data_IF_164597841697
#
_entry.id   IF_164597841697
#
_cell.length_a   1.000
_cell.length_b   1.000
_cell.length_c   1.000
_cell.angle_alpha   90.00
_cell.angle_beta   90.00
_cell.angle_gamma   90.00
#
_symmetry.space_group_name_H-M   'P 1'
#
loop_
_entity.id
_entity.type
_entity.pdbx_description
1 polymer ?
#
# COMPACT_ATOMS: atom_id res chain seq x y z
N UNK A 1 6.40 6.48 7.13
CA UNK A 1 6.22 5.03 7.04
C UNK A 1 5.49 4.81 6.42
N UNK A 2 5.65 4.63 4.83
CA UNK A 2 4.77 4.17 3.98
C UNK A 2 3.58 2.95 3.65
N UNK A 3 2.29 2.95 4.19
CA UNK A 3 1.71 1.35 4.77
C UNK A 3 1.15 1.57 2.66
N UNK A 4 1.64 0.34 2.48
CA UNK A 4 1.57 -0.38 1.96
C UNK A 4 0.65 -1.85 2.14
N UNK A 5 -0.35 -1.70 1.06
CA UNK A 5 -1.35 -3.02 1.43
C UNK A 5 -1.16 -4.38 0.18
N UNK A 6 -1.25 -5.63 0.72
CA UNK A 6 -0.90 -7.21 -0.45
C UNK A 6 -2.43 -6.61 -1.08
N UNK A 7 -2.30 -6.64 -2.46
CA UNK A 7 -3.86 -6.73 -3.40
C UNK A 7 -4.46 -8.00 -3.07
N UNK A 8 -3.59 -8.99 -2.56
CA UNK A 8 -4.56 -10.49 -2.55
C UNK A 8 -4.25 -10.52 -0.75
N UNK A 9 -3.53 -10.72 -0.16
CA UNK A 9 -3.95 -10.75 1.56
C UNK A 9 -4.31 -10.03 2.38
N UNK A 10 -4.01 -8.70 1.53
CA UNK A 10 -4.36 -7.34 2.42
C UNK A 10 -3.78 -7.51 3.77
N UNK A 11 -3.00 -8.10 3.71
CA UNK A 11 -1.49 -7.52 5.23
C UNK A 11 -0.70 -6.36 4.51
N UNK A 12 -0.49 -6.03 5.74
CA UNK A 12 0.07 -4.72 5.52
C UNK A 12 1.92 -4.81 5.40
N UNK A 13 2.27 -4.51 4.43
CA UNK A 13 4.00 -4.08 4.38
C UNK A 13 5.05 -3.40 5.18
N UNK A 14 5.28 -3.99 6.03
CA UNK A 14 6.11 -2.99 6.63
C UNK A 14 7.56 -2.05 5.86
N UNK A 15 8.21 -2.52 5.48
CA UNK A 15 9.98 -2.22 4.31
C UNK A 15 9.68 -2.35 3.23
N UNK A 16 10.07 -1.25 2.59
CA UNK A 16 9.88 -1.14 1.27
C UNK A 16 11.17 -0.72 0.67
N UNK A 17 11.97 -1.62 0.59
CA UNK A 17 13.37 -1.13 0.11
C UNK A 17 13.25 -1.58 -1.11
N UNK A 18 13.89 -0.71 -1.96
CA UNK A 18 13.25 -0.51 -3.62
C UNK A 18 13.66 -1.59 -4.49
N UNK A 19 14.48 -2.79 -3.77
CA UNK A 19 14.31 -4.30 -4.47
C UNK A 19 13.93 -5.19 -3.65
N UNK A 20 13.11 -5.89 -4.79
CA UNK A 20 12.39 -7.02 -4.66
C UNK A 20 11.19 -7.28 -3.59
N UNK A 21 10.46 -6.41 -3.84
CA UNK A 21 9.29 -6.45 -3.25
C UNK A 21 8.36 -7.59 -2.85
N UNK A 22 8.21 -8.52 -2.36
CA UNK A 22 7.30 -9.70 -2.40
C UNK A 22 6.76 -9.74 -0.98
N UNK A 23 4.90 -9.98 -0.92
CA UNK A 23 4.55 -10.02 0.10
C UNK A 23 4.82 -11.80 1.09
N UNK A 24 5.31 -11.51 2.19
CA UNK A 24 5.58 -12.45 3.10
C UNK A 24 4.85 -13.77 3.13
N UNK A 25 3.58 -13.37 2.89
CA UNK A 25 2.83 -14.24 3.38
C UNK A 25 1.54 -14.74 2.16
N UNK A 26 1.83 -14.14 1.08
CA UNK A 26 1.34 -14.75 -0.03
C UNK A 26 1.81 -14.87 -1.69
N UNK A 27 3.14 -14.38 -1.53
CA UNK A 27 4.60 -14.00 -2.62
C UNK A 27 3.90 -13.52 -3.40
N UNK A 28 2.98 -12.63 -3.45
CA UNK A 28 2.39 -11.70 -4.59
C UNK A 28 3.16 -10.08 -4.66
N UNK A 29 3.44 -9.86 -5.70
CA UNK A 29 4.86 -8.71 -5.86
C UNK A 29 3.16 -7.35 -6.35
N UNK A 30 1.58 -7.98 -5.90
CA UNK A 30 1.11 -6.40 -6.28
C UNK A 30 0.72 -5.56 -5.04
N UNK A 31 0.62 -4.17 -4.98
CA UNK A 31 0.73 -3.57 -3.79
C UNK A 31 -0.30 -1.98 -4.05
N UNK A 32 -0.68 -1.58 -2.95
CA UNK A 32 -1.64 -0.81 -3.22
C UNK A 32 -1.48 0.21 -2.26
N UNK A 33 -1.18 1.34 -1.90
CA UNK A 33 -1.19 2.69 -1.53
C UNK A 33 -2.63 3.04 -0.15
N UNK A 34 -2.15 2.11 0.82
CA UNK A 34 -3.65 2.89 1.94
C UNK A 34 -3.67 4.14 1.70
N UNK A 35 -5.28 3.96 1.45
CA UNK A 35 -5.98 5.82 1.12
C UNK A 35 -5.41 7.15 2.33
N UNK A 36 -4.61 7.78 3.02
CA UNK A 36 -4.68 8.50 3.94
C UNK A 36 -6.00 9.62 4.56
N UNK A 37 -6.27 8.88 5.84
CA UNK A 37 -7.68 9.35 6.13
C UNK A 37 -7.40 11.04 6.19
N UNK A 38 -7.38 11.69 5.00
CA UNK A 38 -7.07 13.09 5.82
C UNK A 38 -8.02 13.48 4.87
N UNK A 39 -8.59 14.88 5.00
CA UNK A 39 -10.25 15.52 4.05
C UNK A 39 -9.49 15.65 2.54
N UNK A 40 -9.68 15.43 1.59
CA UNK A 40 -10.10 16.01 0.41
C UNK A 40 -10.60 17.08 -0.03
N UNK A 41 -10.35 18.35 0.15
CA UNK A 41 -11.14 19.74 -0.06
C UNK A 41 -11.04 19.90 -1.83
N UNK A 42 -12.17 19.65 -2.72
CA UNK A 42 -12.15 19.94 -4.18
C UNK A 42 -13.22 21.09 -3.97
N UNK A 43 -12.11 22.04 -4.90
CA UNK A 43 -13.64 23.02 -4.95
C UNK A 43 -14.74 22.54 -6.33
N UNK A 44 -15.75 23.12 -6.36
CA UNK A 44 -16.57 22.85 -7.27
C UNK A 44 -16.14 24.42 -8.25
N UNK A 45 -16.67 23.72 -9.54
CA UNK A 45 -16.63 24.99 -10.26
C UNK A 45 -18.04 25.52 -10.84
#
# INVERSE_FOLDING_TARGET
>A
MTNYKCARCKARIGDITTVGIQCTVCGSKVFYKERPNVKKTIPSK
#
